data_IF_230213861817
#
_entry.id   IF_230213861817
#
_cell.length_a   1.000
_cell.length_b   1.000
_cell.length_c   1.000
_cell.angle_alpha   90.00
_cell.angle_beta   90.00
_cell.angle_gamma   90.00
#
_symmetry.space_group_name_H-M   'P 1'
#
loop_
_entity.id
_entity.type
_entity.pdbx_description
1 polymer ?
#
# COMPACT_ATOMS: atom_id res chain seq x y z
N UNK A 1 17.72 -26.11 -26.52
CA UNK A 1 17.12 -25.38 -26.78
C UNK A 1 15.52 -26.07 -25.91
N UNK A 2 14.95 -25.31 -24.79
CA UNK A 2 14.47 -25.71 -24.10
C UNK A 2 12.80 -25.00 -23.93
N UNK A 3 11.73 -25.55 -24.39
CA UNK A 3 10.44 -24.85 -24.71
C UNK A 3 9.76 -24.86 -23.14
N UNK A 4 10.18 -23.46 -22.64
CA UNK A 4 9.20 -23.15 -21.78
C UNK A 4 7.68 -23.13 -22.11
N UNK A 5 6.45 -24.37 -21.65
CA UNK A 5 5.46 -23.97 -22.22
C UNK A 5 4.29 -23.20 -21.07
N UNK A 6 4.99 -22.65 -21.46
CA UNK A 6 3.33 -21.43 -20.32
C UNK A 6 2.14 -21.82 -20.52
N UNK A 7 1.93 -22.79 -19.67
CA UNK A 7 0.01 -22.64 -19.82
C UNK A 7 -0.84 -21.77 -19.83
N UNK A 8 -1.39 -21.36 -20.79
CA UNK A 8 -2.32 -20.68 -20.08
C UNK A 8 -3.29 -20.89 -19.47
N UNK A 9 -3.95 -20.76 -18.45
CA UNK A 9 -4.71 -20.97 -17.91
C UNK A 9 -5.80 -20.22 -17.68
N UNK A 10 -6.63 -20.74 -18.55
CA UNK A 10 -8.13 -20.04 -19.08
C UNK A 10 -9.28 -20.43 -17.77
N UNK A 11 -8.65 -19.80 -16.73
CA UNK A 11 -9.38 -19.87 -15.59
C UNK A 11 -10.84 -18.87 -15.69
N UNK A 12 -11.45 -18.78 -16.81
CA UNK A 12 -12.70 -18.24 -16.86
C UNK A 12 -14.07 -19.08 -15.93
N UNK A 13 -13.45 -18.95 -14.58
CA UNK A 13 -14.77 -19.32 -13.12
C UNK A 13 -15.79 -18.81 -13.75
N UNK A 14 -17.06 -19.57 -13.66
CA UNK A 14 -18.01 -19.51 -13.78
C UNK A 14 -18.63 -18.29 -12.59
N UNK A 15 -19.04 -17.34 -12.95
CA UNK A 15 -19.62 -16.71 -11.83
C UNK A 15 -20.99 -16.76 -10.83
N UNK A 16 -21.47 -18.06 -11.23
CA UNK A 16 -22.00 -19.26 -10.97
C UNK A 16 -21.54 -19.82 -9.50
N UNK A 17 -20.18 -20.09 -9.41
CA UNK A 17 -19.19 -20.41 -8.22
C UNK A 17 -19.73 -19.34 -7.12
N UNK A 18 -19.30 -18.54 -6.73
CA UNK A 18 -19.37 -17.53 -5.74
C UNK A 18 -20.51 -17.80 -4.82
N UNK A 19 -21.58 -17.98 -5.42
CA UNK A 19 -22.74 -18.15 -4.24
C UNK A 19 -23.04 -19.37 -3.53
N UNK A 20 -22.41 -20.60 -4.25
CA UNK A 20 -21.94 -21.66 -3.14
C UNK A 20 -21.23 -21.43 -2.07
N UNK A 21 -20.30 -20.56 -1.83
CA UNK A 21 -19.29 -19.61 -0.97
C UNK A 21 -19.80 -18.63 -0.14
N UNK A 22 -20.22 -17.62 -0.27
CA UNK A 22 -20.67 -16.39 0.09
C UNK A 22 -22.09 -16.77 1.23
N UNK A 23 -21.88 -16.53 2.41
CA UNK A 23 -22.68 -16.57 3.44
C UNK A 23 -22.45 -18.25 3.82
N UNK A 24 -22.31 -18.70 3.53
CA UNK A 24 -22.07 -20.27 4.20
C UNK A 24 -21.27 -20.59 5.28
N UNK A 25 -20.93 -19.69 6.32
CA UNK A 25 -20.17 -19.96 7.64
C UNK A 25 -18.96 -21.11 7.39
N UNK A 26 -18.40 -20.82 6.20
CA UNK A 26 -17.02 -21.10 6.00
C UNK A 26 -15.93 -20.41 6.43
N UNK A 27 -14.10 -21.33 6.51
CA UNK A 27 -13.43 -20.05 7.19
C UNK A 27 -12.63 -19.74 5.86
N UNK A 28 -12.12 -18.52 5.06
CA UNK A 28 -11.68 -18.44 4.12
C UNK A 28 -10.28 -19.12 3.92
N UNK A 29 -9.49 -19.69 4.95
CA UNK A 29 -8.02 -20.63 4.93
C UNK A 29 -8.80 -21.92 4.14
N UNK A 30 -10.13 -22.36 4.26
CA UNK A 30 -10.51 -23.65 4.20
C UNK A 30 -11.05 -23.58 2.46
N UNK A 31 -11.12 -21.79 1.93
CA UNK A 31 -11.36 -22.14 0.46
C UNK A 31 -10.92 -22.42 -0.76
N UNK A 32 -10.71 -23.35 -1.70
CA UNK A 32 -10.19 -23.48 -2.62
C UNK A 32 -9.53 -21.82 -3.63
N UNK A 33 -8.56 -22.40 -3.83
CA UNK A 33 -7.34 -20.61 -4.25
C UNK A 33 -7.88 -19.89 -5.30
N UNK A 34 -8.86 -20.80 -6.20
CA UNK A 34 -9.90 -20.06 -7.38
C UNK A 34 -10.97 -19.00 -6.75
N UNK A 35 -11.89 -19.62 -5.46
CA UNK A 35 -12.42 -18.78 -4.70
C UNK A 35 -12.07 -18.10 -3.84
N UNK A 36 -10.78 -17.82 -3.34
CA UNK A 36 -9.86 -16.93 -2.36
C UNK A 36 -9.65 -15.93 -3.86
N UNK A 37 -9.22 -16.02 -4.88
CA UNK A 37 -9.02 -14.86 -5.69
C UNK A 37 -10.13 -14.25 -6.23
N UNK A 38 -11.02 -15.04 -6.26
CA UNK A 38 -12.45 -14.11 -6.94
C UNK A 38 -13.01 -13.58 -6.02
N UNK A 39 -12.76 -13.90 -4.63
CA UNK A 39 -13.03 -12.43 -3.17
C UNK A 39 -11.92 -11.72 -3.37
N UNK A 40 -10.78 -12.26 -3.47
CA UNK A 40 -9.48 -10.83 -3.07
C UNK A 40 -9.79 -9.53 -4.08
N UNK A 41 -10.11 -10.33 -5.71
CA UNK A 41 -10.87 -9.52 -6.79
C UNK A 41 -11.80 -8.40 -6.31
N UNK A 42 -12.50 -8.21 -5.65
CA UNK A 42 -13.14 -7.69 -5.43
C UNK A 42 -12.88 -6.78 -4.12
N UNK A 43 -11.61 -6.14 -4.14
CA UNK A 43 -11.01 -4.96 -3.34
C UNK A 43 -10.20 -4.51 -4.52
N UNK A 44 -10.34 -4.97 -5.78
CA UNK A 44 -9.54 -4.50 -7.00
C UNK A 44 -9.84 -3.55 -7.03
N UNK A 45 -9.40 -1.75 -7.66
CA UNK A 45 -9.37 -0.63 -7.77
C UNK A 45 -10.70 -0.84 -9.18
N UNK A 46 -11.40 -0.25 -9.00
CA UNK A 46 -12.58 0.47 -10.06
C UNK A 46 -11.83 1.11 -11.29
N UNK A 47 -12.39 1.08 -12.52
CA UNK A 47 -11.46 1.99 -13.56
C UNK A 47 -11.44 3.82 -12.99
N UNK A 48 -12.58 4.30 -12.39
CA UNK A 48 -12.98 5.52 -12.03
C UNK A 48 -11.79 5.75 -10.97
N UNK A 49 -11.76 4.90 -9.80
CA UNK A 49 -10.56 4.68 -8.54
C UNK A 49 -9.23 5.15 -9.42
N UNK A 50 -8.51 4.18 -10.12
CA UNK A 50 -7.45 3.92 -10.95
C UNK A 50 -7.24 5.87 -11.71
N UNK A 51 -8.37 6.28 -12.28
CA UNK A 51 -8.09 7.81 -12.62
C UNK A 51 -8.36 8.73 -11.60
N UNK A 52 -8.17 8.85 -9.94
CA UNK A 52 -8.01 9.42 -9.23
C UNK A 52 -6.32 9.32 -8.81
N UNK A 53 -6.03 8.43 -9.05
CA UNK A 53 -4.59 8.24 -8.49
C UNK A 53 -3.65 8.52 -9.22
N UNK A 54 -2.49 9.06 -8.61
CA UNK A 54 -1.66 9.78 -9.98
C UNK A 54 -0.64 8.41 -10.90
N UNK A 55 -0.78 8.90 -12.11
CA UNK A 55 -0.14 7.75 -13.45
C UNK A 55 1.20 7.27 -12.68
N UNK A 56 1.78 6.03 -12.62
CA UNK A 56 2.71 5.27 -12.50
C UNK A 56 3.97 5.85 -13.00
N UNK A 57 3.63 6.36 -14.45
CA UNK A 57 4.67 7.39 -15.56
C UNK A 57 4.82 8.62 -15.12
N UNK A 58 4.21 9.26 -14.02
CA UNK A 58 3.94 10.09 -13.51
C UNK A 58 4.95 11.40 -12.98
N UNK A 59 5.78 12.34 -13.82
CA UNK A 59 7.30 13.05 -12.89
C UNK A 59 7.24 12.64 -11.34
N UNK A 60 8.16 12.85 -11.15
CA UNK A 60 8.89 13.21 -9.70
C UNK A 60 8.33 14.59 -9.06
N UNK A 61 8.53 15.48 -9.91
CA UNK A 61 8.03 17.29 -9.66
C UNK A 61 6.39 17.24 -9.59
N UNK A 62 5.46 16.56 -10.79
CA UNK A 62 4.36 16.30 -10.85
C UNK A 62 3.46 15.85 -9.18
N UNK A 63 4.46 14.64 -9.11
CA UNK A 63 3.95 13.90 -8.11
C UNK A 63 4.04 14.62 -6.67
N UNK A 64 5.33 15.56 -6.35
CA UNK A 64 5.26 16.16 -5.29
C UNK A 64 4.07 17.01 -5.26
N UNK A 65 3.64 17.45 -6.64
CA UNK A 65 2.59 18.33 -6.30
C UNK A 65 1.01 18.09 -6.53
N UNK A 66 1.13 16.76 -5.98
CA UNK A 66 -0.27 15.91 -5.70
C UNK A 66 -0.64 15.79 -4.58
N UNK A 67 -1.63 16.61 -4.51
CA UNK A 67 -2.32 16.54 -2.96
C UNK A 67 -3.40 15.20 -2.28
N UNK A 68 -2.37 14.51 -1.68
CA UNK A 68 -2.22 13.21 -1.12
C UNK A 68 -3.14 13.31 0.36
N UNK A 69 -3.96 12.81 0.39
CA UNK A 69 -5.00 12.71 1.88
C UNK A 69 -4.20 12.43 3.15
N UNK A 70 -4.35 13.22 4.05
CA UNK A 70 -4.07 13.00 5.32
C UNK A 70 -3.63 11.59 5.43
N UNK A 71 -2.16 10.74 5.98
CA UNK A 71 -2.63 10.05 6.76
C UNK A 71 -2.58 9.79 7.99
N UNK A 72 -2.98 9.15 8.96
CA UNK A 72 -3.33 8.98 10.11
C UNK A 72 -2.64 8.27 10.95
N UNK A 73 -1.61 8.55 11.61
CA UNK A 73 -0.71 7.51 12.61
C UNK A 73 -1.38 7.42 14.04
N UNK A 74 -1.96 7.62 14.47
CA UNK A 74 -3.09 7.32 15.49
C UNK A 74 -3.36 5.78 15.87
N UNK A 75 -3.33 5.73 16.85
CA UNK A 75 -4.08 3.94 17.64
C UNK A 75 -5.50 3.89 16.69
N UNK A 76 -5.78 2.99 16.07
CA UNK A 76 -7.55 2.81 16.22
C UNK A 76 -7.90 1.83 16.84
N UNK A 77 -8.82 1.70 17.77
CA UNK A 77 -8.91 1.35 19.14
C UNK A 77 -10.09 0.52 18.52
N UNK A 78 -10.60 0.35 17.61
CA UNK A 78 -11.54 -0.38 16.64
C UNK A 78 -11.37 -1.90 15.56
N UNK A 79 -11.99 -2.92 16.10
CA UNK A 79 -11.50 -3.83 15.40
C UNK A 79 -11.78 -3.77 14.04
N UNK A 80 -10.78 -4.39 13.11
CA UNK A 80 -10.53 -3.93 11.60
C UNK A 80 -11.83 -4.91 11.07
N UNK A 81 -11.94 -6.38 11.64
CA UNK A 81 -13.14 -6.94 11.35
C UNK A 81 -14.78 -6.44 11.07
N UNK A 82 -14.81 -5.39 12.56
CA UNK A 82 -16.03 -4.88 12.53
C UNK A 82 -16.14 -3.28 11.75
N UNK A 83 -15.24 -3.55 10.79
CA UNK A 83 -15.64 -2.36 9.88
C UNK A 83 -16.59 -2.79 8.52
N UNK A 84 -16.72 -4.04 8.50
CA UNK A 84 -17.44 -4.57 7.40
C UNK A 84 -18.52 -5.16 7.99
N UNK A 85 -19.92 -4.40 6.43
CA UNK A 85 -21.12 -4.57 7.01
C UNK A 85 -21.73 -4.47 5.46
N UNK A 86 -23.17 -5.26 5.80
CA UNK A 86 -23.67 -5.74 4.46
C UNK A 86 -24.82 -4.15 3.94
N UNK A 87 -24.55 -3.11 4.30
CA UNK A 87 -25.22 -2.19 4.33
C UNK A 87 -24.45 -1.61 3.22
N UNK A 88 -25.89 -1.06 2.14
CA UNK A 88 -25.44 0.00 1.18
C UNK A 88 -24.52 1.30 1.22
N UNK A 89 -23.71 0.88 0.25
CA UNK A 89 -22.26 2.02 -0.07
C UNK A 89 -23.36 3.24 -0.30
N UNK A 90 -22.84 4.44 0.66
CA UNK A 90 -23.15 5.71 0.62
C UNK A 90 -22.14 6.90 0.17
N UNK A 91 -20.87 6.66 0.13
CA UNK A 91 -19.93 7.30 -0.58
C UNK A 91 -19.47 6.85 -1.99
N UNK A 92 -19.26 7.77 -2.68
CA UNK A 92 -18.54 7.73 -3.75
C UNK A 92 -17.10 7.62 -3.56
N UNK A 93 -16.13 6.78 -4.73
CA UNK A 93 -14.94 6.80 -4.63
C UNK A 93 -13.89 7.96 -4.60
N UNK A 94 -14.76 9.02 -5.35
CA UNK A 94 -13.85 10.72 -5.48
C UNK A 94 -13.79 10.88 -4.02
N UNK A 95 -14.68 10.72 -3.03
CA UNK A 95 -14.79 11.38 -1.53
C UNK A 95 -13.91 10.25 -1.17
N UNK A 96 -13.25 9.35 -1.41
CA UNK A 96 -11.90 9.08 -0.27
C UNK A 96 -11.02 9.97 -0.38
N UNK A 97 -10.39 10.86 -1.44
CA UNK A 97 -9.43 11.87 -1.89
C UNK A 97 -9.59 12.68 -0.65
N UNK A 98 -11.01 12.71 -0.16
CA UNK A 98 -10.90 13.81 1.29
C UNK A 98 -10.94 13.32 2.19
N UNK A 99 -11.19 12.26 2.57
CA UNK A 99 -11.10 11.12 3.74
C UNK A 99 -9.54 10.87 4.11
N UNK A 100 -9.24 11.36 5.41
CA UNK A 100 -7.92 10.61 6.14
C UNK A 100 -7.48 9.27 5.72
N UNK A 101 -6.29 8.94 5.70
CA UNK A 101 -5.99 7.58 5.51
C UNK A 101 -5.86 6.78 6.59
N UNK A 102 -6.22 5.95 6.81
CA UNK A 102 -5.80 4.91 8.29
C UNK A 102 -4.56 4.91 8.15
N UNK A 103 -3.74 4.06 9.95
CA UNK A 103 -2.73 3.68 9.91
C UNK A 103 -2.44 2.83 8.77
N UNK A 104 -0.97 2.65 8.26
CA UNK A 104 -0.83 1.30 7.62
C UNK A 104 -0.90 0.07 8.10
N UNK A 105 -1.10 -0.10 9.56
CA UNK A 105 -1.14 -1.49 10.25
C UNK A 105 -2.42 -1.64 10.38
N UNK A 106 -3.53 -0.63 10.37
CA UNK A 106 -4.46 -0.56 10.46
C UNK A 106 -5.37 -1.20 8.79
N UNK A 107 -4.59 -0.68 7.71
CA UNK A 107 -5.03 -0.95 6.35
C UNK A 107 -4.75 -2.53 6.03
N UNK A 108 -3.41 -2.86 6.56
CA UNK A 108 -2.96 -4.02 6.90
C UNK A 108 -3.90 -4.95 7.61
N UNK A 109 -4.84 -4.76 8.34
CA UNK A 109 -5.48 -5.74 9.47
C UNK A 109 -6.66 -5.43 8.83
N UNK A 110 -7.38 -4.57 7.80
CA UNK A 110 -8.14 -4.77 7.26
C UNK A 110 -8.37 -5.50 5.97
N UNK A 111 -7.07 -5.49 5.30
CA UNK A 111 -6.92 -6.47 4.33
C UNK A 111 -6.82 -7.84 4.57
N UNK A 112 -6.10 -8.59 5.48
CA UNK A 112 -6.19 -9.51 6.15
C UNK A 112 -7.64 -10.24 6.35
N UNK A 113 -8.45 -9.56 7.32
CA UNK A 113 -9.48 -9.54 7.41
C UNK A 113 -10.73 -9.45 6.07
N UNK A 114 -10.56 -9.18 4.96
CA UNK A 114 -11.45 -8.78 4.03
C UNK A 114 -11.43 -10.39 3.78
N UNK A 115 -10.93 -11.31 3.51
CA UNK A 115 -11.11 -12.10 2.66
C UNK A 115 -12.31 -13.03 3.87
N UNK A 116 -11.93 -12.82 4.69
CA UNK A 116 -13.40 -13.64 5.42
C UNK A 116 -14.63 -12.45 5.50
N UNK A 117 -14.66 -11.66 5.55
CA UNK A 117 -15.54 -10.63 5.57
C UNK A 117 -16.91 -10.74 4.51
N UNK A 118 -16.33 -10.71 3.47
CA UNK A 118 -16.20 -11.06 2.02
C UNK A 118 -17.02 -12.40 2.05
N UNK A 119 -16.57 -13.31 2.20
CA UNK A 119 -17.13 -14.79 2.77
C UNK A 119 -18.28 -14.51 3.46
N UNK A 120 -18.23 -13.92 4.10
CA UNK A 120 -19.60 -14.19 5.62
C UNK A 120 -21.03 -12.99 4.66
N UNK A 121 -19.85 -12.71 3.44
CA UNK A 121 -22.07 -11.68 2.72
C UNK A 121 -21.72 -9.94 2.84
N UNK A 122 -20.23 -10.14 3.43
CA UNK A 122 -19.98 -8.23 3.72
C UNK A 122 -19.83 -7.45 2.49
N UNK A 123 -20.55 -6.79 1.92
CA UNK A 123 -20.49 -5.79 0.71
C UNK A 123 -19.98 -4.40 0.83
N UNK A 124 -19.48 -3.69 1.99
CA UNK A 124 -19.16 -2.51 2.62
C UNK A 124 -18.40 -1.91 3.83
N UNK A 125 -18.02 -0.99 4.08
CA UNK A 125 -16.46 -0.58 4.75
C UNK A 125 -17.54 0.30 5.44
N UNK A 126 -17.72 0.09 7.07
CA UNK A 126 -17.95 1.34 7.59
C UNK A 126 -16.91 1.93 8.45
N UNK A 127 -16.49 3.25 8.01
CA UNK A 127 -15.81 4.21 8.18
C UNK A 127 -15.66 4.19 9.79
N UNK A 128 -14.19 3.94 10.19
CA UNK A 128 -14.39 3.71 11.63
C UNK A 128 -13.96 5.10 12.51
N UNK A 129 -14.19 6.22 11.71
CA UNK A 129 -14.52 7.50 12.46
C UNK A 129 -15.92 7.87 12.06
N UNK A 130 -16.61 7.46 11.42
CA UNK A 130 -18.54 7.92 11.44
C UNK A 130 -19.10 6.46 10.57
N UNK A 131 -20.10 6.77 11.79
CA UNK A 131 -20.64 4.95 11.86
C UNK A 131 -21.80 5.57 11.16
N UNK A 132 -22.46 7.12 10.27
CA UNK A 132 -23.02 6.65 9.01
C UNK A 132 -22.74 6.52 7.91
N UNK A 133 -21.01 6.13 7.90
CA UNK A 133 -20.38 6.56 6.28
C UNK A 133 -20.43 5.16 5.97
N UNK A 134 -20.62 4.04 4.79
CA UNK A 134 -20.25 3.13 4.10
C UNK A 134 -19.72 3.28 2.74
N UNK A 135 -18.08 2.83 2.87
CA UNK A 135 -17.04 2.31 1.99
C UNK A 135 -17.29 1.99 0.77
N UNK A 136 -17.02 1.49 -0.76
CA UNK A 136 -16.42 0.05 -1.32
C UNK A 136 -15.59 -0.57 -0.55
N UNK A 137 -15.59 -1.38 -0.98
CA UNK A 137 -14.56 -2.75 -0.47
C UNK A 137 -13.03 -2.16 -1.05
N UNK A 138 -12.81 -1.46 -2.26
CA UNK A 138 -12.12 -0.96 -2.73
C UNK A 138 -11.07 0.13 -2.09
N UNK A 139 -11.96 0.85 -1.19
CA UNK A 139 -11.23 1.81 -0.59
C UNK A 139 -10.25 1.51 -0.06
N UNK A 140 -10.05 -0.18 0.24
CA UNK A 140 -8.66 -0.66 1.26
C UNK A 140 -7.54 -0.72 0.07
N UNK A 141 -7.65 -0.86 -1.43
CA UNK A 141 -6.27 -0.98 -2.16
C UNK A 141 -6.42 0.81 -2.57
N UNK A 142 -7.24 1.10 -2.33
CA UNK A 142 -7.02 3.02 -2.65
C UNK A 142 -6.14 3.73 -1.37
N UNK A 143 -6.88 3.22 -0.31
CA UNK A 143 -5.66 3.58 0.67
C UNK A 143 -4.05 3.20 0.81
N UNK A 144 -3.74 1.81 0.25
CA UNK A 144 -2.75 1.11 0.17
C UNK A 144 -1.93 1.86 -0.81
N UNK A 145 -2.42 2.37 -2.20
CA UNK A 145 -2.18 2.85 -3.20
C UNK A 145 -1.56 4.92 -2.66
N UNK A 146 -2.65 5.38 -2.14
CA UNK A 146 -2.04 6.77 -1.57
C UNK A 146 -0.82 6.34 -0.54
N UNK A 147 -0.83 5.41 0.53
CA UNK A 147 0.39 5.24 1.20
C UNK A 147 1.65 5.33 0.12
N UNK A 148 1.52 4.33 -0.39
CA UNK A 148 2.56 4.35 -1.49
C UNK A 148 3.01 5.90 -2.28
N UNK A 149 2.00 6.43 -2.55
CA UNK A 149 2.43 7.61 -3.05
C UNK A 149 3.03 9.08 -2.02
N UNK A 150 2.64 8.82 -0.47
CA UNK A 150 2.86 9.47 0.72
C UNK A 150 3.75 9.35 0.58
N UNK A 151 4.37 7.79 1.19
CA UNK A 151 5.90 7.61 0.81
C UNK A 151 6.86 8.09 0.15
N UNK A 152 6.50 7.73 -1.20
CA UNK A 152 7.03 8.37 -2.30
C UNK A 152 7.59 10.00 -1.89
N UNK A 153 6.27 10.73 -1.50
CA UNK A 153 6.37 12.18 -1.50
C UNK A 153 7.22 12.26 -0.34
N UNK A 154 6.95 11.90 0.93
CA UNK A 154 8.30 11.71 1.73
C UNK A 154 9.88 11.48 1.29
N UNK A 155 9.91 10.87 0.53
CA UNK A 155 11.32 10.20 0.31
C UNK A 155 12.01 11.15 -0.86
N UNK A 156 11.10 11.71 -2.13
CA UNK A 156 11.77 12.57 -2.62
C UNK A 156 11.66 13.82 -2.03
N UNK A 157 10.88 13.67 -1.56
CA UNK A 157 11.09 15.60 -0.52
C UNK A 157 12.41 15.31 0.44
N UNK A 158 12.60 14.23 1.03
CA UNK A 158 14.35 14.47 2.13
C UNK A 158 15.26 14.69 0.77
N UNK A 159 14.87 13.58 -0.21
CA UNK A 159 16.21 13.39 -1.34
C UNK A 159 16.59 14.76 -1.87
N UNK A 160 15.43 15.79 -2.50
CA UNK A 160 15.86 16.80 -2.84
C UNK A 160 16.14 17.83 -1.86
N UNK A 161 15.73 17.70 -0.29
CA UNK A 161 16.38 18.51 0.97
C UNK A 161 17.66 17.90 0.85
N UNK A 162 18.48 17.52 1.06
CA UNK A 162 19.42 16.52 0.91
C UNK A 162 20.36 17.21 0.09
N UNK A 163 19.75 17.15 -1.39
CA UNK A 163 20.49 17.91 -2.33
C UNK A 163 20.93 19.39 -2.36
N UNK A 164 19.79 20.17 -1.57
CA UNK A 164 19.77 21.67 -1.34
C UNK A 164 20.86 21.69 -0.31
N UNK A 165 21.19 20.94 0.89
CA UNK A 165 21.80 21.05 1.90
C UNK A 165 23.27 20.77 1.31
N UNK A 166 23.84 19.73 0.24
CA UNK A 166 24.81 19.33 -0.15
C UNK A 166 25.58 20.85 -0.96
N UNK A 167 24.92 21.59 -1.85
CA UNK A 167 25.17 22.54 -2.40
C UNK A 167 25.30 24.33 -1.45
N UNK A 168 24.54 24.09 -0.49
CA UNK A 168 24.62 24.90 1.41
C UNK A 168 26.10 24.78 1.40
N UNK A 169 26.43 24.05 1.29
CA UNK A 169 27.84 22.98 2.41
C UNK A 169 29.16 23.04 0.65
N UNK A 170 28.51 23.15 -0.18
CA UNK A 170 29.88 23.31 -1.42
C UNK A 170 28.99 23.62 -2.66
N UNK A 171 29.04 25.26 -2.64
CA UNK A 171 28.47 26.01 -3.67
C UNK A 171 29.29 25.53 -5.54
N UNK A 172 29.88 24.53 -5.26
CA UNK A 172 30.60 24.34 -6.63
C UNK A 172 29.74 23.34 -7.20
N UNK A 173 28.80 22.53 -6.55
CA UNK A 173 27.72 21.54 -6.24
C UNK A 173 26.58 22.08 -7.40
N UNK A 174 26.34 23.33 -7.79
CA UNK A 174 25.06 23.78 -7.99
C UNK A 174 24.57 23.66 -9.75
N UNK A 175 25.83 23.78 -10.36
CA UNK A 175 25.78 23.33 -11.67
C UNK A 175 25.00 21.62 -11.66
N UNK A 176 25.38 21.05 -11.15
CA UNK A 176 25.20 19.12 -10.84
C UNK A 176 23.92 19.28 -10.34
N UNK A 177 23.25 20.08 -9.56
CA UNK A 177 22.10 20.15 -8.56
C UNK A 177 21.71 20.29 -9.59
N UNK A 178 21.37 21.22 -10.26
CA UNK A 178 20.43 21.70 -11.73
C UNK A 178 20.76 20.51 -12.95
N UNK A 179 21.07 20.12 -12.74
CA UNK A 179 21.60 18.87 -13.81
C UNK A 179 20.63 17.80 -13.28
N UNK A 180 21.09 17.20 -12.27
CA UNK A 180 19.62 16.55 -11.32
C UNK A 180 18.39 17.21 -11.58
N UNK A 181 17.90 17.94 -10.90
CA UNK A 181 16.81 18.59 -10.81
C UNK A 181 16.20 18.44 -12.56
N UNK A 182 16.78 18.39 -13.79
CA UNK A 182 16.36 18.46 -14.75
C UNK A 182 16.41 17.56 -14.95
N UNK A 183 16.90 15.99 -14.91
CA UNK A 183 16.75 14.63 -14.87
C UNK A 183 15.16 14.42 -13.91
N UNK A 184 14.90 15.10 -13.00
CA UNK A 184 13.83 14.08 -12.28
C UNK A 184 12.60 15.05 -12.91
N UNK A 185 12.48 15.83 -13.83
CA UNK A 185 11.37 16.22 -14.95
C UNK A 185 11.26 15.02 -15.75
N UNK A 186 12.10 14.08 -15.92
CA UNK A 186 11.48 13.26 -16.89
C UNK A 186 11.31 11.84 -16.66
N UNK A 187 11.72 11.49 -14.57
CA UNK A 187 11.90 10.67 -14.16
C UNK A 187 10.40 9.86 -13.86
N UNK A 188 10.01 9.06 -14.39
CA UNK A 188 8.85 8.69 -13.50
C UNK A 188 8.91 8.33 -12.22
N UNK A 189 7.39 8.58 -11.23
CA UNK A 189 8.19 8.24 -9.86
C UNK A 189 8.32 6.80 -9.74
N UNK A 190 7.58 6.09 -9.91
CA UNK A 190 7.26 4.44 -9.80
C UNK A 190 7.67 3.42 -10.65
N UNK A 191 8.84 4.28 -11.43
CA UNK A 191 9.84 3.49 -12.48
C UNK A 191 10.86 2.51 -12.02
N UNK A 192 11.24 1.35 -11.70
CA UNK A 192 12.36 0.86 -11.41
C UNK A 192 13.55 1.17 -12.09
N UNK A 193 14.35 1.48 -11.34
CA UNK A 193 15.42 2.23 -12.20
C UNK A 193 16.75 1.14 -12.35
N UNK A 194 16.59 0.18 -13.66
CA UNK A 194 17.05 -0.73 -14.26
C UNK A 194 18.81 -0.74 -14.18
N UNK A 195 19.09 0.81 -14.04
CA UNK A 195 20.16 1.05 -14.93
C UNK A 195 20.98 1.88 -13.98
N UNK A 196 20.93 1.77 -12.89
CA UNK A 196 22.11 2.89 -11.97
C UNK A 196 22.58 1.58 -10.74
N UNK A 197 23.53 0.61 -12.15
CA UNK A 197 24.23 0.06 -11.32
C UNK A 197 24.20 -0.97 -10.39
N UNK A 198 23.56 -2.32 -9.68
CA UNK A 198 23.78 -3.16 -9.42
C UNK A 198 23.70 -3.39 -7.81
N UNK A 199 23.43 -1.83 -7.42
CA UNK A 199 23.43 -1.63 -5.81
C UNK A 199 22.00 -1.20 -4.98
N UNK A 200 21.28 -1.17 -6.08
CA UNK A 200 19.95 -1.06 -5.37
C UNK A 200 19.26 -2.20 -5.47
N UNK A 201 18.57 -3.31 -4.22
CA UNK A 201 18.08 -4.44 -3.94
C UNK A 201 16.56 -3.87 -3.81
N UNK A 202 15.50 -4.20 -4.88
CA UNK A 202 14.31 -3.53 -5.04
C UNK A 202 13.60 -3.50 -3.89
N UNK A 203 13.56 -3.13 -2.58
CA UNK A 203 12.67 -2.81 -1.68
C UNK A 203 11.22 -2.86 -2.37
N UNK A 204 10.65 -1.74 -3.12
CA UNK A 204 9.59 -1.61 -3.74
C UNK A 204 8.92 -2.79 -4.43
N UNK A 205 9.80 -4.20 -4.66
CA UNK A 205 8.77 -5.69 -5.06
C UNK A 205 8.07 -6.16 -4.28
N UNK A 206 7.87 -5.74 -3.14
CA UNK A 206 6.54 -6.68 -2.34
C UNK A 206 5.03 -6.24 -3.21
N UNK A 207 4.96 -7.25 -4.40
CA UNK A 207 3.68 -7.15 -4.85
C UNK A 207 2.82 -8.04 -3.75
N UNK A 208 1.79 -7.43 -3.46
CA UNK A 208 1.02 -7.76 -1.52
C UNK A 208 -0.03 -9.31 -2.24
N UNK A 209 -0.23 -9.33 -3.84
CA UNK A 209 -0.52 -10.48 -4.01
C UNK A 209 0.27 -11.78 -3.59
N UNK A 210 1.40 -11.38 -3.19
CA UNK A 210 2.16 -12.62 -2.90
C UNK A 210 2.47 -13.14 -1.59
N UNK A 211 1.50 -12.08 -0.77
CA UNK A 211 2.01 -12.55 1.15
C UNK A 211 1.35 -13.89 1.51
N UNK A 212 2.05 -14.79 1.33
CA UNK A 212 1.58 -15.84 2.28
C UNK A 212 1.83 -15.28 3.68
N UNK A 213 0.46 -16.45 5.09
CA UNK A 213 0.63 -15.90 5.81
C UNK A 213 1.48 -16.66 6.92
N UNK A 214 2.56 -17.16 6.44
CA UNK A 214 3.98 -17.88 6.91
C UNK A 214 4.67 -16.58 7.29
N UNK A 215 4.86 -16.12 6.87
CA UNK A 215 6.20 -14.53 6.71
C UNK A 215 6.07 -13.78 8.40
N UNK A 216 4.44 -13.81 9.14
CA UNK A 216 5.17 -13.06 9.78
C UNK A 216 4.97 -13.62 11.50
N UNK A 217 5.48 -14.89 11.65
CA UNK A 217 5.70 -15.53 12.59
C UNK A 217 7.41 -15.26 12.87
N UNK A 218 7.77 -14.33 11.86
CA UNK A 218 9.92 -14.50 12.38
C UNK A 218 9.68 -13.12 12.47
N UNK A 219 8.69 -11.43 12.43
CA UNK A 219 9.01 -10.41 13.11
C UNK A 219 8.63 -10.23 14.42
N UNK A 220 8.12 -11.39 15.06
CA UNK A 220 8.01 -10.78 16.74
C UNK A 220 9.60 -11.09 17.08
N UNK A 221 10.17 -12.39 16.76
CA UNK A 221 11.33 -12.52 17.56
C UNK A 221 12.85 -11.42 17.07
N UNK A 222 12.73 -10.52 16.45
CA UNK A 222 13.40 -9.27 16.43
C UNK A 222 13.21 -7.94 17.09
N UNK A 223 12.10 -7.65 17.63
CA UNK A 223 11.81 -6.89 18.55
C UNK A 223 12.01 -6.47 20.06
N UNK A 224 12.16 -7.77 20.88
CA UNK A 224 12.56 -8.23 21.69
C UNK A 224 14.37 -7.87 22.20
N UNK A 225 15.22 -8.18 21.32
CA UNK A 225 16.70 -8.07 21.66
C UNK A 225 17.77 -6.77 21.41
N UNK A 226 17.39 -5.56 21.89
CA UNK A 226 18.77 -4.82 21.71
C UNK A 226 18.31 -3.56 22.68
N UNK A 227 18.33 -3.64 23.99
CA UNK A 227 18.67 -2.65 24.91
C UNK A 227 19.37 -2.65 25.89
N UNK A 228 20.82 -3.01 25.64
CA UNK A 228 21.77 -2.82 26.40
C UNK A 228 23.19 -2.03 26.14
N UNK A 229 23.31 -0.72 27.19
CA UNK A 229 24.31 -0.47 27.38
C UNK A 229 25.42 0.67 26.53
N UNK A 230 25.10 1.67 26.38
CA UNK A 230 26.25 2.79 26.89
C UNK A 230 26.11 3.68 27.72
N UNK A 231 27.09 3.14 28.63
CA UNK A 231 27.80 4.26 29.91
C UNK A 231 28.33 5.02 29.13
N UNK A 232 28.24 6.57 29.75
CA UNK A 232 29.04 7.77 29.33
C UNK A 232 30.35 7.71 30.31
N UNK A 233 31.68 8.31 30.12
CA UNK A 233 32.44 8.09 30.35
C UNK A 233 32.37 9.43 31.53
N UNK A 234 33.07 9.44 33.26
CA UNK A 234 33.01 10.47 33.70
C UNK A 234 34.94 11.17 33.78
N UNK A 235 34.23 12.54 33.54
CA UNK A 235 35.74 13.24 33.58
C UNK A 235 35.52 13.27 34.74
N UNK A 236 36.96 13.24 35.69
CA UNK A 236 37.48 13.47 36.72
C UNK A 236 38.33 14.75 36.56
N UNK A 237 38.23 15.47 37.38
CA UNK A 237 39.16 16.73 37.83
C UNK A 237 39.67 16.24 39.25
#
# INVERSE_FOLDING_TARGET
MTNCTTMAIDHDLPASGLSEWIGKNKTFEKVPQDVQYALMKRLDLSADAIHLLPANSLPVPQLLEFSAPRLVDGLQIISPASCFTDLEINTTVVSLLTFDIPSTSFVQKLCAAAGQAILDGKTSLRDWRNSDRYLPLEAIEFWQWLMDVIHAQKAWNRALRWLDDQVKRNPTLEALQGRVKQILIRVAWRKPFSTLGNFATSVWGLSWSKATPEADSKVEDLAQGNLAFIKSPQVHA
#
